data_IF_385887144067
#
_entry.id   IF_385887144067
#
_cell.length_a   1.000
_cell.length_b   1.000
_cell.length_c   1.000
_cell.angle_alpha   90.00
_cell.angle_beta   90.00
_cell.angle_gamma   90.00
#
_symmetry.space_group_name_H-M   'P 1'
#
loop_
_entity.id
_entity.type
_entity.pdbx_description
1 polymer ?
#
# COMPACT_ATOMS: atom_id res chain seq x y z
N UNK A 1 -1.96 19.00 1.29
CA UNK A 1 -3.00 18.19 1.73
C UNK A 1 -1.85 17.44 3.04
N UNK A 2 -2.95 17.46 4.21
CA UNK A 2 -2.43 16.44 5.50
C UNK A 2 -2.79 15.74 5.97
N UNK A 3 -2.43 14.65 6.19
CA UNK A 3 -2.89 13.41 6.76
C UNK A 3 -2.23 13.26 7.97
N UNK A 4 -2.89 13.11 8.87
CA UNK A 4 -2.75 12.92 10.43
C UNK A 4 -2.57 11.35 10.78
N UNK A 5 -1.95 10.90 11.80
CA UNK A 5 -1.97 9.63 11.85
C UNK A 5 -3.60 8.96 12.26
N UNK A 6 -3.38 7.89 11.60
CA UNK A 6 -5.00 6.65 11.78
C UNK A 6 -6.08 7.21 10.79
N UNK A 7 -5.57 8.61 9.97
CA UNK A 7 -6.56 9.28 9.23
C UNK A 7 -6.81 8.13 7.86
N UNK A 8 -7.70 8.24 7.12
CA UNK A 8 -8.37 7.73 5.82
C UNK A 8 -8.64 8.75 4.79
N UNK A 9 -7.76 9.04 4.08
CA UNK A 9 -8.03 9.98 2.96
C UNK A 9 -7.98 9.02 1.93
N UNK A 10 -9.35 9.39 1.22
CA UNK A 10 -9.58 9.41 -0.55
C UNK A 10 -9.40 10.50 -1.43
N UNK A 11 -8.37 10.34 -3.04
CA UNK A 11 -8.25 11.01 -3.57
C UNK A 11 -8.99 10.58 -4.95
N UNK A 12 -9.57 11.27 -4.71
CA UNK A 12 -10.35 11.27 -6.06
C UNK A 12 -9.60 12.25 -7.39
N UNK A 13 -10.29 12.05 -8.64
CA UNK A 13 -10.13 13.19 -10.02
C UNK A 13 -10.44 12.20 -11.33
N UNK A 14 -10.78 13.22 -12.14
CA UNK A 14 -10.24 12.39 -13.62
C UNK A 14 -9.24 11.76 -13.95
N UNK A 15 -9.14 11.00 -15.08
CA UNK A 15 -7.70 10.66 -15.62
C UNK A 15 -7.06 11.77 -15.95
N UNK A 16 -5.64 10.97 -15.74
CA UNK A 16 -4.54 12.37 -16.17
C UNK A 16 -4.23 13.72 -15.16
N UNK A 17 -5.46 14.01 -14.25
CA UNK A 17 -5.44 14.58 -12.81
C UNK A 17 -3.77 14.94 -12.39
N UNK A 18 -3.29 13.39 -12.14
CA UNK A 18 -2.07 13.35 -11.78
C UNK A 18 -2.09 12.39 -10.03
N UNK A 19 -3.51 12.02 -9.67
CA UNK A 19 -3.50 10.79 -9.03
C UNK A 19 -2.26 9.99 -8.37
N UNK A 20 -1.64 9.00 -9.62
CA UNK A 20 -1.01 8.10 -9.06
C UNK A 20 0.50 9.00 -9.00
N UNK A 21 1.00 10.12 -10.32
CA UNK A 21 1.56 10.63 -10.03
C UNK A 21 1.92 11.12 -8.61
N UNK A 22 1.08 11.99 -7.64
CA UNK A 22 1.27 11.90 -6.52
C UNK A 22 2.10 10.82 -5.79
N UNK A 23 1.21 9.91 -5.90
CA UNK A 23 1.68 8.76 -5.22
C UNK A 23 3.38 8.48 -5.21
N UNK A 24 3.93 8.49 -6.32
CA UNK A 24 5.07 8.36 -6.97
C UNK A 24 6.12 9.06 -6.25
N UNK A 25 5.52 10.34 -6.49
CA UNK A 25 6.21 11.42 -5.85
C UNK A 25 6.36 11.31 -4.34
N UNK A 26 5.50 10.96 -3.81
CA UNK A 26 5.05 10.89 -1.90
C UNK A 26 6.24 9.69 -2.02
N UNK A 27 6.49 8.65 -2.78
CA UNK A 27 7.09 7.75 -2.20
C UNK A 27 8.76 7.89 -2.93
N UNK A 28 8.91 9.03 -3.31
CA UNK A 28 10.88 9.22 -4.20
C UNK A 28 11.26 8.82 -5.08
N UNK A 29 10.31 8.07 -6.17
CA UNK A 29 10.21 7.48 -7.55
C UNK A 29 11.52 8.32 -8.42
N UNK A 30 11.83 8.04 -8.64
CA UNK A 30 13.41 8.80 -9.42
C UNK A 30 13.25 8.82 -10.39
N UNK A 31 12.06 9.00 -11.27
CA UNK A 31 11.17 9.19 -12.27
C UNK A 31 10.71 10.75 -12.16
N UNK A 32 10.68 10.95 -11.00
CA UNK A 32 10.00 12.38 -10.29
C UNK A 32 10.64 13.43 -10.27
N UNK A 33 10.70 14.62 -10.48
CA UNK A 33 11.84 15.74 -9.25
C UNK A 33 10.87 16.55 -8.56
N UNK A 34 10.92 16.86 -7.54
CA UNK A 34 9.86 17.60 -6.76
C UNK A 34 11.15 18.96 -7.00
N UNK A 35 9.86 20.23 -7.94
CA UNK A 35 10.66 21.44 -8.34
C UNK A 35 10.00 22.13 -7.27
N UNK A 36 9.56 22.14 -6.22
CA UNK A 36 8.58 23.15 -5.02
C UNK A 36 7.83 22.67 -3.83
N UNK A 37 7.84 23.21 -3.29
CA UNK A 37 7.55 22.84 -1.54
C UNK A 37 8.49 21.82 -1.30
N UNK A 38 7.28 21.27 0.04
CA UNK A 38 8.22 20.66 0.76
C UNK A 38 6.88 19.03 1.35
N UNK A 39 7.78 18.07 1.46
CA UNK A 39 7.36 16.87 2.10
C UNK A 39 7.44 16.23 3.33
N UNK A 40 6.87 16.56 4.14
CA UNK A 40 7.28 16.26 5.69
C UNK A 40 6.22 14.86 6.19
N UNK A 41 7.12 14.13 6.49
CA UNK A 41 6.64 12.75 7.03
C UNK A 41 7.35 12.78 8.67
N UNK A 42 6.23 12.27 9.51
CA UNK A 42 6.29 12.52 10.63
C UNK A 42 7.21 14.08 11.33
N UNK A 43 7.25 14.89 10.56
CA UNK A 43 7.68 16.24 11.31
C UNK A 43 8.87 16.63 10.53
N UNK A 44 9.96 15.06 9.62
CA UNK A 44 11.07 15.29 8.87
C UNK A 44 10.74 15.90 7.97
N UNK A 45 11.32 16.48 7.25
CA UNK A 45 11.38 16.76 5.58
C UNK A 45 12.21 15.79 4.78
N UNK A 46 11.41 15.31 3.77
CA UNK A 46 12.05 14.04 3.20
C UNK A 46 11.47 14.29 1.94
N UNK A 47 11.61 15.67 1.54
CA UNK A 47 11.18 16.08 -0.21
C UNK A 47 12.48 15.06 -0.97
N UNK A 48 13.75 15.34 -0.44
CA UNK A 48 14.78 14.79 -1.52
C UNK A 48 14.82 13.38 -0.99
N UNK A 49 14.92 12.51 -0.27
CA UNK A 49 15.10 11.49 0.63
C UNK A 49 14.67 10.14 -0.43
N UNK A 50 15.39 8.80 -0.74
CA UNK A 50 15.44 8.18 -1.67
C UNK A 50 14.39 7.25 -1.48
N UNK A 51 13.83 6.61 -2.04
CA UNK A 51 12.53 5.67 -2.04
C UNK A 51 12.76 4.56 -0.90
N UNK A 52 14.07 4.28 -0.91
CA UNK A 52 14.51 3.43 0.39
C UNK A 52 14.22 3.56 1.57
N UNK A 53 14.80 4.70 1.84
CA UNK A 53 14.77 5.50 2.75
C UNK A 53 13.39 6.18 3.52
N UNK A 54 12.32 6.85 2.55
CA UNK A 54 11.02 6.56 2.65
C UNK A 54 10.12 5.02 3.12
N UNK A 55 10.80 4.20 2.68
CA UNK A 55 10.03 2.87 3.01
C UNK A 55 10.27 2.81 4.56
N UNK A 56 11.62 2.32 4.59
CA UNK A 56 12.27 2.66 6.08
C UNK A 56 11.95 3.33 7.03
N UNK A 57 11.19 4.29 6.67
CA UNK A 57 10.58 5.24 7.74
C UNK A 57 9.02 4.72 8.02
N UNK A 58 8.47 4.17 6.84
CA UNK A 58 7.05 3.28 7.27
C UNK A 58 6.29 4.08 6.03
N UNK A 59 6.50 4.70 5.63
CA UNK A 59 5.45 4.81 3.88
C UNK A 59 5.86 3.54 2.77
N UNK A 60 4.26 3.24 2.64
CA UNK A 60 3.95 1.89 1.66
C UNK A 60 3.43 2.62 0.60
N UNK A 61 3.81 1.89 -0.97
CA UNK A 61 3.20 2.34 -2.14
C UNK A 61 2.73 0.91 -2.73
N UNK A 62 0.97 0.96 -2.88
CA UNK A 62 0.06 -0.42 -3.84
C UNK A 62 0.48 0.39 -5.00
N UNK A 63 1.53 -0.73 -5.89
CA UNK A 63 1.44 -0.21 -7.31
C UNK A 63 -0.07 -0.87 -8.01
N UNK A 64 -0.30 0.20 -8.81
CA UNK A 64 -1.22 -0.34 -9.80
C UNK A 64 -0.69 -1.64 -10.87
N UNK A 65 0.27 -1.84 -10.94
CA UNK A 65 0.91 -3.10 -11.76
C UNK A 65 1.72 -3.75 -11.03
N UNK A 66 1.48 -4.76 -9.73
CA UNK A 66 2.55 -5.11 -9.19
C UNK A 66 3.87 -6.36 -10.07
N UNK A 67 4.86 -5.97 -9.68
CA UNK A 67 6.11 -6.10 -10.88
C UNK A 67 6.49 -7.94 -10.20
N UNK A 68 7.06 -8.44 -11.27
CA UNK A 68 7.10 -10.32 -11.22
C UNK A 68 9.04 -9.88 -11.01
N UNK A 69 9.32 -10.54 -9.08
CA UNK A 69 10.33 -10.75 -9.04
C UNK A 69 11.05 -12.17 -8.90
N UNK A 70 11.46 -12.88 -10.13
CA UNK A 70 11.69 -14.33 -10.08
C UNK A 70 12.77 -14.41 -9.46
N UNK A 71 12.70 -15.77 -8.35
CA UNK A 71 13.72 -16.44 -7.35
C UNK A 71 13.79 -15.39 -6.24
N UNK A 72 12.63 -14.57 -5.96
CA UNK A 72 12.45 -14.32 -4.60
C UNK A 72 10.77 -14.46 -4.15
N UNK A 73 10.99 -15.37 -3.10
CA UNK A 73 9.89 -15.67 -2.77
C UNK A 73 8.55 -14.71 -2.07
N UNK A 74 7.16 -14.54 -2.38
CA UNK A 74 6.39 -13.73 -1.44
C UNK A 74 6.96 -13.61 0.33
N UNK A 75 7.01 -14.96 1.09
CA UNK A 75 7.50 -14.65 2.25
C UNK A 75 8.72 -14.29 2.33
N UNK A 76 9.73 -14.39 1.80
CA UNK A 76 11.33 -13.95 1.61
C UNK A 76 11.28 -12.64 1.84
N UNK A 77 10.58 -11.82 0.96
CA UNK A 77 10.38 -10.36 -0.10
C UNK A 77 9.88 -10.10 1.71
N UNK A 78 8.76 -10.30 2.28
CA UNK A 78 7.99 -9.38 3.45
C UNK A 78 8.87 -9.58 4.37
N UNK A 79 9.57 -11.02 4.67
CA UNK A 79 10.55 -10.96 5.88
C UNK A 79 11.89 -10.39 5.85
N UNK A 80 11.97 -10.07 4.67
CA UNK A 80 12.95 -9.22 4.44
C UNK A 80 13.41 -7.96 4.68
N UNK A 81 11.57 -7.30 4.13
CA UNK A 81 11.54 -5.95 4.45
C UNK A 81 10.81 -6.12 6.06
N UNK A 82 10.62 -6.70 7.03
CA UNK A 82 10.27 -6.56 8.40
C UNK A 82 11.57 -6.57 8.86
N UNK A 83 12.79 -7.27 8.13
CA UNK A 83 13.81 -7.28 9.10
C UNK A 83 15.05 -6.11 9.23
N UNK A 84 14.79 -5.34 7.58
CA UNK A 84 15.08 -3.74 7.45
C UNK A 84 14.47 -2.80 8.43
N UNK A 85 13.05 -3.43 8.63
CA UNK A 85 12.38 -2.11 9.79
C UNK A 85 12.40 -2.48 11.10
N UNK A 86 12.56 -3.42 11.95
CA UNK A 86 12.32 -3.83 12.83
C UNK A 86 13.78 -4.27 13.62
N UNK A 87 14.88 -5.04 12.51
CA UNK A 87 16.23 -5.47 12.65
C UNK A 87 15.42 -7.26 13.11
N UNK A 88 15.34 -7.48 13.89
CA UNK A 88 15.48 -8.85 14.17
C UNK A 88 13.64 -9.12 14.00
N UNK A 89 13.60 -10.15 13.31
CA UNK A 89 12.60 -11.45 13.26
C UNK A 89 12.00 -12.74 13.41
N UNK A 90 11.57 -12.72 14.52
CA UNK A 90 11.19 -14.77 15.19
C UNK A 90 10.55 -15.14 14.52
N UNK A 91 11.05 -16.14 13.76
CA UNK A 91 10.39 -16.81 12.63
C UNK A 91 9.07 -17.19 12.75
N UNK A 92 9.50 -17.96 14.22
CA UNK A 92 7.86 -18.68 14.30
C UNK A 92 6.87 -17.91 14.27
N UNK A 93 7.04 -16.28 14.84
CA UNK A 93 5.93 -15.49 14.96
C UNK A 93 5.44 -15.08 13.57
N UNK A 94 6.56 -14.31 12.97
CA UNK A 94 6.24 -13.65 11.67
C UNK A 94 5.64 -15.05 11.08
N UNK A 95 5.47 -16.16 10.76
CA UNK A 95 5.03 -17.57 10.36
C UNK A 95 3.08 -17.64 10.90
N UNK A 96 3.37 -17.77 12.11
CA UNK A 96 2.09 -17.38 12.30
C UNK A 96 1.24 -16.20 12.10
N UNK A 97 2.04 -15.28 12.23
CA UNK A 97 1.34 -13.57 11.46
C UNK A 97 0.88 -13.94 10.13
N UNK A 98 1.97 -14.46 9.32
CA UNK A 98 1.25 -14.66 7.65
C UNK A 98 0.26 -15.62 7.51
N UNK A 99 0.32 -17.27 8.10
CA UNK A 99 -0.68 -17.36 8.03
C UNK A 99 -2.37 -16.81 8.26
N UNK A 100 -1.95 -15.98 9.52
CA UNK A 100 -3.12 -15.23 9.68
C UNK A 100 -3.59 -14.50 9.09
N UNK A 101 -2.70 -13.64 8.06
CA UNK A 101 -3.15 -12.43 6.88
C UNK A 101 -3.11 -13.46 6.05
N UNK A 102 -3.16 -14.62 5.62
CA UNK A 102 -3.60 -15.36 4.67
C UNK A 102 -4.71 -15.61 4.50
N UNK A 103 -5.19 -16.13 5.72
CA UNK A 103 -6.46 -17.03 5.85
C UNK A 103 -7.58 -15.58 5.49
N UNK A 104 -7.29 -14.38 6.25
CA UNK A 104 -8.05 -13.41 5.98
C UNK A 104 -8.35 -13.07 4.67
N UNK A 105 -7.31 -13.01 4.04
CA UNK A 105 -7.31 -12.82 2.52
C UNK A 105 -7.48 -14.07 1.61
N UNK A 106 -8.66 -14.97 2.65
CA UNK A 106 -8.62 -16.21 1.52
C UNK A 106 -7.38 -16.73 0.48
N UNK A 107 -6.40 -16.90 0.88
CA UNK A 107 -4.92 -16.80 0.12
C UNK A 107 -3.93 -18.26 0.57
N UNK A 108 -4.10 -19.14 -0.36
CA UNK A 108 -3.68 -20.39 -0.22
C UNK A 108 -2.57 -20.15 0.51
N UNK A 109 -1.58 -21.16 0.64
CA UNK A 109 -0.27 -21.30 1.52
C UNK A 109 0.71 -21.26 0.67
N UNK A 110 0.91 -21.91 -0.41
CA UNK A 110 1.54 -22.32 -1.23
C UNK A 110 1.99 -20.94 -1.59
N UNK A 111 1.05 -20.30 -2.01
CA UNK A 111 1.65 -18.66 -2.34
C UNK A 111 3.13 -17.99 -1.45
N UNK A 112 3.07 -18.38 -0.22
CA UNK A 112 3.94 -17.69 0.39
C UNK A 112 5.81 -18.05 -0.41
N UNK A 113 5.89 -19.36 -0.50
CA UNK A 113 6.66 -20.22 -1.21
C UNK A 113 7.22 -19.78 -2.67
N UNK A 114 6.23 -19.47 -3.63
CA UNK A 114 6.53 -18.84 -4.80
C UNK A 114 7.08 -17.62 -5.22
N UNK A 115 7.92 -17.47 -6.23
CA UNK A 115 8.25 -16.46 -6.52
C UNK A 115 7.20 -15.03 -6.67
N UNK A 116 7.80 -13.99 -6.12
CA UNK A 116 6.84 -12.74 -6.40
C UNK A 116 6.12 -12.00 -7.14
N UNK A 117 4.55 -12.12 -7.60
CA UNK A 117 3.81 -12.20 -8.62
C UNK A 117 3.78 -13.15 -9.67
N UNK A 118 4.91 -14.17 -9.66
CA UNK A 118 5.19 -14.57 -10.78
C UNK A 118 3.87 -15.72 -11.06
N UNK A 119 3.37 -15.33 -12.29
CA UNK A 119 2.25 -16.38 -12.76
C UNK A 119 1.35 -15.97 -11.76
N UNK A 120 0.83 -15.18 -11.00
CA UNK A 120 -0.50 -14.74 -10.23
C UNK A 120 -1.29 -14.19 -10.75
N UNK A 121 -2.37 -14.16 -10.87
CA UNK A 121 -3.71 -13.29 -11.79
C UNK A 121 -3.53 -12.11 -10.91
N UNK A 122 -4.46 -11.51 -11.58
CA UNK A 122 -4.66 -9.88 -11.45
C UNK A 122 -5.13 -9.90 -9.93
N UNK A 123 -5.78 -10.22 -9.44
CA UNK A 123 -6.05 -10.70 -7.88
C UNK A 123 -5.07 -11.20 -7.06
N UNK A 124 -4.60 -12.12 -7.53
CA UNK A 124 -3.53 -12.92 -6.31
C UNK A 124 -2.37 -11.91 -6.45
N UNK A 125 -1.77 -11.01 -7.57
CA UNK A 125 -0.77 -9.94 -7.15
C UNK A 125 -1.27 -8.60 -6.73
N UNK A 126 -3.17 -8.47 -6.26
CA UNK A 126 -3.45 -7.69 -5.15
C UNK A 126 -3.70 -7.95 -4.24
N UNK A 127 -4.08 -9.28 -3.69
CA UNK A 127 -3.96 -10.12 -2.13
C UNK A 127 -2.55 -10.09 -1.91
N UNK A 128 -1.71 -10.26 -2.60
CA UNK A 128 -0.04 -10.31 -2.21
C UNK A 128 0.34 -8.43 -1.68
N UNK A 129 -0.20 -7.72 -2.53
CA UNK A 129 0.23 -5.99 -2.09
C UNK A 129 -0.36 -5.89 -0.60
N UNK A 130 -1.91 -6.94 -0.84
CA UNK A 130 -2.68 -6.14 0.48
C UNK A 130 -1.78 -7.40 1.80
N UNK A 131 -1.59 -8.58 1.78
CA UNK A 131 -0.84 -9.06 2.63
C UNK A 131 0.51 -8.32 3.18
N UNK A 132 1.40 -8.04 1.92
CA UNK A 132 2.77 -6.94 2.37
C UNK A 132 1.80 -5.90 3.19
N UNK A 133 0.79 -5.22 3.04
CA UNK A 133 0.15 -3.99 4.09
C UNK A 133 0.09 -4.74 5.38
N UNK A 134 -0.59 -5.48 4.95
CA UNK A 134 -1.05 -6.19 6.76
C UNK A 134 -0.08 -6.71 7.55
N UNK A 135 0.99 -7.44 6.78
CA UNK A 135 2.90 -7.44 7.54
C UNK A 135 3.72 -6.49 8.18
N UNK A 136 3.85 -5.51 6.93
CA UNK A 136 4.68 -4.57 7.16
C UNK A 136 4.39 -3.31 8.20
N UNK A 137 2.72 -3.13 8.20
CA UNK A 137 2.18 -2.29 8.99
C UNK A 137 2.95 -0.90 8.66
N UNK A 138 2.55 -0.35 7.78
CA UNK A 138 3.23 0.70 7.72
C UNK A 138 2.69 2.22 8.25
N UNK A 139 3.65 3.41 8.30
CA UNK A 139 2.66 4.33 9.44
C UNK A 139 1.74 5.11 8.05
N UNK A 140 2.28 5.16 6.72
CA UNK A 140 1.52 5.44 6.19
C UNK A 140 1.23 4.77 4.71
N UNK A 141 0.04 4.03 4.19
CA UNK A 141 0.43 3.18 3.25
C UNK A 141 -0.74 4.27 2.28
N UNK A 142 0.42 4.19 0.49
CA UNK A 142 -0.81 4.94 -0.58
C UNK A 142 -1.54 3.46 -1.36
N UNK A 143 -2.45 3.66 -1.41
CA UNK A 143 -3.06 2.63 -2.01
C UNK A 143 -3.80 3.09 -3.30
N UNK A 144 -2.73 2.77 -4.80
CA UNK A 144 -3.23 3.08 -6.53
C UNK A 144 -3.86 2.47 -6.80
N UNK A 145 -5.58 2.72 -7.27
CA UNK A 145 -6.57 1.73 -7.63
C UNK A 145 -6.65 0.26 -7.45
N UNK A 146 -6.36 -0.30 -6.18
CA UNK A 146 -6.09 -1.88 -5.19
C UNK A 146 -7.46 -2.24 -5.86
N UNK A 147 -8.41 -1.86 -6.26
CA UNK A 147 -9.98 -2.47 -6.67
C UNK A 147 -9.78 -2.50 -8.09
N UNK A 148 -9.22 -1.73 -8.95
CA UNK A 148 -9.13 -1.92 -10.27
C UNK A 148 -8.81 -3.21 -11.22
N UNK A 149 -9.74 -3.71 -12.30
CA UNK A 149 -9.51 -4.96 -12.79
C UNK A 149 -9.88 -6.07 -11.91
N UNK A 150 -10.68 -5.83 -10.91
CA UNK A 150 -10.77 -6.98 -9.76
C UNK A 150 -12.27 -7.58 -9.87
N UNK A 151 -12.65 -8.37 -9.68
CA UNK A 151 -14.27 -9.13 -9.43
C UNK A 151 -14.31 -8.81 -8.35
N UNK A 152 -15.70 -9.28 -7.99
CA UNK A 152 -16.36 -8.13 -6.64
C UNK A 152 -15.87 -9.28 -5.49
N UNK A 153 -15.67 -10.67 -5.51
CA UNK A 153 -15.11 -11.29 -4.45
C UNK A 153 -13.26 -10.86 -4.34
N UNK A 154 -12.62 -10.68 -5.07
CA UNK A 154 -11.26 -9.97 -4.78
C UNK A 154 -11.99 -8.86 -4.10
N UNK A 155 -12.56 -7.99 -4.87
CA UNK A 155 -12.59 -6.48 -3.76
C UNK A 155 -12.92 -6.83 -2.57
N UNK A 156 -13.99 -7.60 -2.07
CA UNK A 156 -13.89 -7.74 -0.75
C UNK A 156 -13.00 -8.19 0.25
N UNK A 157 -12.03 -9.06 -0.85
CA UNK A 157 -11.26 -9.91 0.36
C UNK A 157 -10.19 -8.86 0.23
N UNK A 158 -10.01 -8.06 -0.75
CA UNK A 158 -9.13 -6.85 -0.53
C UNK A 158 -9.28 -5.77 0.57
N UNK A 159 -10.65 -5.04 0.36
CA UNK A 159 -11.24 -4.30 1.60
C UNK A 159 -10.73 -4.85 2.79
N UNK A 160 -11.10 -6.21 3.33
CA UNK A 160 -11.64 -6.92 4.22
C UNK A 160 -9.64 -6.82 4.89
N UNK A 161 -8.85 -6.97 4.14
CA UNK A 161 -7.43 -6.88 4.33
C UNK A 161 -7.02 -5.36 5.01
N UNK A 162 -7.70 -4.47 4.32
CA UNK A 162 -7.68 -3.03 4.01
C UNK A 162 -8.11 -2.82 6.00
N UNK A 163 -9.04 -3.41 5.69
CA UNK A 163 -9.97 -2.92 7.04
C UNK A 163 -9.31 -3.74 8.22
N UNK A 164 -9.19 -4.93 8.55
CA UNK A 164 -7.79 -5.38 9.55
C UNK A 164 -6.68 -4.15 9.10
N UNK A 165 -6.18 -4.00 8.40
CA UNK A 165 -5.07 -2.96 8.89
C UNK A 165 -5.39 -2.08 9.32
N UNK A 166 -6.88 -1.28 9.30
CA UNK A 166 -6.91 0.13 9.83
C UNK A 166 -7.53 -0.18 11.23
N UNK A 167 -8.09 -1.15 11.33
CA UNK A 167 -8.08 -1.84 12.92
C UNK A 167 -7.11 -1.86 14.20
N UNK A 168 -5.84 -3.03 13.33
CA UNK A 168 -4.32 -3.32 14.10
C UNK A 168 -3.36 -2.22 13.87
N UNK A 169 -3.90 -1.30 12.82
CA UNK A 169 -2.72 -0.69 13.36
C UNK A 169 -3.03 0.87 13.04
N UNK A 170 -2.60 1.83 13.37
CA UNK A 170 -3.16 3.42 13.75
C UNK A 170 -2.67 4.13 12.51
N UNK A 171 -2.37 3.13 11.47
CA UNK A 171 -1.27 3.63 10.32
C UNK A 171 -2.13 4.79 9.47
N UNK A 172 -1.69 5.82 8.57
CA UNK A 172 -2.36 6.48 7.79
C UNK A 172 -2.95 5.92 6.30
N UNK A 173 -4.07 5.95 5.82
CA UNK A 173 -4.19 6.00 4.68
C UNK A 173 -4.20 6.94 2.92
N UNK A 174 -3.90 6.84 2.12
CA UNK A 174 -4.32 7.87 1.19
C UNK A 174 -4.49 6.86 -0.28
N UNK A 175 -5.75 6.87 -0.23
CA UNK A 175 -6.76 5.32 -1.47
C UNK A 175 -6.78 6.60 -2.32
N UNK A 176 -5.77 5.98 -3.36
CA UNK A 176 -6.17 6.56 -5.09
C UNK A 176 -7.28 5.79 -5.87
N UNK A 177 -8.34 6.21 -5.87
CA UNK A 177 -9.41 5.42 -6.22
C UNK A 177 -10.50 6.51 -7.53
N UNK A 178 -10.62 5.93 -8.36
CA UNK A 178 -12.26 6.22 -8.92
C UNK A 178 -13.30 5.50 -8.72
N UNK A 179 -13.07 4.65 -7.87
CA UNK A 179 -14.16 4.05 -7.66
C UNK A 179 -15.16 3.96 -5.90
N UNK A 180 -16.04 3.69 -6.13
CA UNK A 180 -16.33 3.17 -4.09
C UNK A 180 -16.91 1.88 -3.56
N UNK A 181 -16.17 1.27 -4.47
CA UNK A 181 -16.24 -0.54 -4.56
C UNK A 181 -15.68 -1.21 -3.32
N UNK A 182 -14.20 -0.04 -2.81
CA UNK A 182 -13.32 -0.60 -1.92
C UNK A 182 -13.49 0.06 -0.74
N UNK A 183 -14.48 1.37 -0.90
CA UNK A 183 -14.76 2.35 0.14
C UNK A 183 -16.08 1.64 0.95
N UNK A 184 -16.48 1.24 0.36
CA UNK A 184 -17.81 0.44 1.03
C UNK A 184 -17.31 0.13 2.66
N UNK A 185 -16.56 -0.87 2.24
CA UNK A 185 -16.10 -1.50 3.62
C UNK A 185 -15.16 -0.59 4.35
N UNK A 186 -14.50 0.47 4.32
CA UNK A 186 -13.49 1.51 5.14
C UNK A 186 -14.29 2.71 5.62
N UNK A 187 -14.21 3.34 6.87
CA UNK A 187 -14.06 4.50 7.53
C UNK A 187 -13.15 5.53 6.50
N UNK A 188 -13.69 6.65 6.21
CA UNK A 188 -12.53 7.48 5.31
C UNK A 188 -13.45 8.47 6.35
N UNK A 189 -12.47 9.52 6.39
CA UNK A 189 -12.43 10.96 7.18
C UNK A 189 -12.89 12.03 6.17
N UNK A 190 -11.61 11.88 4.80
CA UNK A 190 -11.62 12.82 4.23
C UNK A 190 -11.44 12.24 2.68
N UNK A 191 -12.06 13.49 1.99
CA UNK A 191 -12.01 13.03 0.05
C UNK A 191 -11.95 14.19 -0.05
N UNK A 192 -10.65 13.98 -1.13
CA UNK A 192 -10.19 15.44 -1.98
C UNK A 192 -10.40 14.89 -3.57
N UNK A 193 -10.65 16.15 -3.85
CA UNK A 193 -11.10 15.65 -5.28
C UNK A 193 -9.41 16.66 -6.11
N UNK A 194 -8.61 16.18 -6.90
CA UNK A 194 -7.43 16.78 -7.77
C UNK A 194 -7.94 16.46 -9.10
N UNK A 195 -7.87 18.08 -9.54
CA UNK A 195 -8.23 18.15 -10.85
C UNK A 195 -7.14 19.68 -11.65
N UNK A 196 -6.45 18.99 -12.57
CA UNK A 196 -5.28 19.29 -13.63
C UNK A 196 -4.13 20.05 -12.46
N UNK A 197 -3.43 18.77 -11.46
CA UNK A 197 -2.65 19.16 -10.48
C UNK A 197 -3.07 19.92 -9.21
N UNK A 198 -4.12 20.02 -9.29
CA UNK A 198 -4.73 21.04 -7.75
C UNK A 198 -5.74 20.17 -7.06
N UNK A 199 -5.32 20.21 -5.39
CA UNK A 199 -6.90 20.25 -4.92
C UNK A 199 -8.01 21.32 -5.13
N UNK A 200 -8.75 20.33 -5.22
CA UNK A 200 -10.11 21.67 -5.98
C UNK A 200 -11.19 21.22 -4.59
N UNK A 201 -10.99 20.29 -3.93
CA UNK A 201 -12.03 20.30 -2.82
C UNK A 201 -11.78 19.38 -1.60
#
# INVERSE_FOLDING_TARGET
>A
LTINKGETHVLMGPNGAGKSTLGYVLMGAPKYTVTGGQILFKGEDITHESTDKRAKAGMFLSFQEPLEVPGLTLEGFIRSALQQKVGHVRYYDFKKELARCMDILQMDASYAERSLNVGFSGGEKKKAEILQLMMLKPSLAILDETDSGLDVDAVRLVSKGVEEYQKDHNGALLIITHSTRILDALSVDYTHVLVNGKIAA
#
